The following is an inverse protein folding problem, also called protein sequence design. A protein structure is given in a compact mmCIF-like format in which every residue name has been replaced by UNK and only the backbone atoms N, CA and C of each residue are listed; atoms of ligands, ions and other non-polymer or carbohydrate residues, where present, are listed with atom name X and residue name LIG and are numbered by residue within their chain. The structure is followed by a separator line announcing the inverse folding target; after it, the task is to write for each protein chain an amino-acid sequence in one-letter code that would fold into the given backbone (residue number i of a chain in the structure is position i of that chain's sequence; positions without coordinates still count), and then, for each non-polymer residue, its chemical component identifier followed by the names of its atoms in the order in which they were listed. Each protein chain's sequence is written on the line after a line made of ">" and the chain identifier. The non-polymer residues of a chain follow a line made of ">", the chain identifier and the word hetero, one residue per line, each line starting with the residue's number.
data_IF_282855788777
#
_entry.id   IF_282855788777
#
_cell.length_a   1.000
_cell.length_b   1.000
_cell.length_c   1.000
_cell.angle_alpha   90.00
_cell.angle_beta   90.00
_cell.angle_gamma   90.00
#
_symmetry.space_group_name_H-M   'P 1'
#
loop_
_entity.id
_entity.type
_entity.pdbx_description
1 polymer ?
#
# COMPACT_ATOMS: atom_id res chain seq x y z
N UNK A 1 -13.19 28.70 14.06
CA UNK A 1 -12.84 27.71 14.07
C UNK A 1 -11.78 26.47 13.53
N UNK A 2 -10.70 26.34 15.10
CA UNK A 2 -9.71 25.73 14.30
C UNK A 2 -9.80 24.27 13.64
N UNK A 3 -9.49 23.86 12.29
CA UNK A 3 -9.66 22.90 11.75
C UNK A 3 -8.15 22.52 12.88
N UNK A 4 -8.95 20.89 13.54
CA UNK A 4 -7.38 19.87 14.22
C UNK A 4 -7.32 18.93 13.50
N UNK A 5 -5.79 19.67 12.65
CA UNK A 5 -4.99 18.39 12.10
C UNK A 5 -5.19 17.13 11.98
N UNK A 6 -5.76 16.36 11.32
CA UNK A 6 -5.96 14.69 12.07
C UNK A 6 -3.95 14.47 11.42
N UNK A 7 -3.57 14.49 12.57
CA UNK A 7 -1.91 13.74 12.19
C UNK A 7 -1.89 12.35 12.48
N UNK A 8 -1.53 11.40 11.28
CA UNK A 8 -0.73 10.04 11.66
C UNK A 8 0.04 10.14 12.59
N UNK A 9 0.52 10.73 12.94
CA UNK A 9 1.76 10.49 14.08
C UNK A 9 2.19 12.07 14.77
N UNK A 10 2.93 11.67 15.49
CA UNK A 10 2.94 12.91 16.30
C UNK A 10 4.61 12.60 17.23
N UNK A 11 5.69 13.13 17.09
CA UNK A 11 7.29 12.76 17.78
C UNK A 11 7.71 14.03 18.44
N UNK A 12 8.43 14.06 19.33
CA UNK A 12 8.52 15.13 20.40
C UNK A 12 10.59 14.97 20.47
N UNK A 13 11.06 15.60 20.07
CA UNK A 13 12.43 15.78 19.97
C UNK A 13 13.27 16.75 20.75
N UNK A 14 13.17 16.89 21.84
CA UNK A 14 13.34 17.75 23.08
C UNK A 14 12.65 19.15 23.62
N UNK A 15 12.88 20.35 22.60
CA UNK A 15 11.56 21.75 22.51
C UNK A 15 10.75 21.82 20.73
N UNK A 16 11.40 20.15 20.01
CA UNK A 16 10.67 20.20 19.17
C UNK A 16 9.46 19.62 18.76
N UNK A 17 8.56 19.64 18.16
CA UNK A 17 7.54 18.87 18.02
C UNK A 17 7.29 18.75 16.49
N UNK A 18 7.49 17.49 16.03
CA UNK A 18 7.32 17.28 14.75
C UNK A 18 5.30 16.49 14.94
N UNK A 19 4.60 16.72 13.11
CA UNK A 19 3.79 15.99 13.14
C UNK A 19 3.32 15.62 11.77
N UNK A 20 3.33 14.59 11.91
CA UNK A 20 2.93 13.93 10.56
C UNK A 20 1.55 13.95 9.91
N UNK A 21 1.32 14.68 8.87
CA UNK A 21 -0.06 14.37 8.37
C UNK A 21 -0.15 13.01 7.46
N UNK A 22 -1.64 12.82 7.53
CA UNK A 22 -2.19 11.12 7.01
C UNK A 22 -2.09 11.75 5.60
N UNK A 23 -1.57 11.16 4.34
CA UNK A 23 -1.72 11.23 3.27
C UNK A 23 -3.79 10.99 3.12
N UNK A 24 -4.14 11.47 1.96
CA UNK A 24 -5.50 11.45 1.67
C UNK A 24 -5.60 9.90 1.52
N UNK A 25 -7.04 9.91 1.78
CA UNK A 25 -6.91 8.28 2.06
C UNK A 25 -7.75 7.84 0.13
N UNK A 26 -6.79 6.73 -0.16
CA UNK A 26 -6.79 6.70 -1.70
C UNK A 26 -8.60 6.35 -1.52
N UNK A 27 -9.03 6.63 -2.88
CA UNK A 27 -10.68 6.20 -3.79
C UNK A 27 -10.61 4.62 -3.61
N UNK A 28 -12.19 4.34 -3.57
CA UNK A 28 -12.58 2.89 -4.13
C UNK A 28 -11.46 2.72 -5.19
N UNK A 29 -11.87 3.36 -6.17
CA UNK A 29 -11.15 2.69 -7.53
C UNK A 29 -10.08 2.94 -7.76
N UNK A 30 -8.83 3.75 -6.75
CA UNK A 30 -7.78 3.50 -7.29
C UNK A 30 -7.28 1.90 -6.20
N UNK A 31 -7.87 1.88 -4.91
CA UNK A 31 -7.67 0.54 -4.23
C UNK A 31 -7.68 -0.46 -5.20
N UNK A 32 -8.99 -0.92 -5.58
CA UNK A 32 -9.38 -2.13 -6.75
C UNK A 32 -8.35 -2.23 -7.54
N UNK A 33 -8.04 -1.00 -8.53
CA UNK A 33 -7.03 -0.62 -9.76
C UNK A 33 -5.39 -1.36 -8.77
N UNK A 34 -4.96 -1.19 -7.48
CA UNK A 34 -4.06 -2.31 -6.88
C UNK A 34 -3.87 -2.85 -6.98
N UNK A 35 -5.10 -3.98 -6.45
CA UNK A 35 -5.26 -4.88 -5.96
C UNK A 35 -5.52 -5.66 -7.12
N UNK A 36 -6.42 -5.32 -8.45
CA UNK A 36 -5.95 -6.23 -9.57
C UNK A 36 -4.81 -6.26 -10.08
N UNK A 37 -3.76 -5.37 -9.62
CA UNK A 37 -2.31 -5.50 -10.17
C UNK A 37 -1.80 -6.40 -9.43
N UNK A 38 -2.05 -6.63 -8.26
CA UNK A 38 -1.48 -7.97 -7.64
C UNK A 38 -1.89 -8.81 -7.79
N UNK A 39 -3.14 -8.68 -7.93
CA UNK A 39 -4.03 -10.39 -8.48
C UNK A 39 -3.04 -11.00 -9.73
N UNK A 40 -3.04 -10.23 -10.90
CA UNK A 40 -2.60 -10.51 -12.14
C UNK A 40 -1.01 -10.61 -12.18
N UNK A 41 -0.41 -10.12 -11.32
CA UNK A 41 1.10 -10.24 -11.27
C UNK A 41 1.34 -11.28 -10.05
N UNK A 42 0.12 -12.18 -9.33
CA UNK A 42 0.29 -13.67 -8.55
C UNK A 42 0.14 -14.28 -9.34
N UNK A 43 -0.85 -14.49 -9.74
CA UNK A 43 -1.20 -15.34 -10.84
C UNK A 43 -0.38 -15.33 -12.24
N UNK A 44 0.24 -14.54 -12.81
CA UNK A 44 1.42 -14.89 -13.64
C UNK A 44 2.77 -15.71 -12.73
N UNK A 45 2.98 -15.16 -11.56
CA UNK A 45 3.82 -15.82 -11.19
C UNK A 45 3.42 -17.37 -11.12
N UNK A 46 2.15 -17.70 -10.04
CA UNK A 46 1.76 -19.00 -10.37
C UNK A 46 2.22 -19.83 -11.07
N UNK A 47 1.48 -19.50 -12.32
CA UNK A 47 0.95 -20.14 -14.02
C UNK A 47 3.07 -20.21 -14.68
N UNK A 48 3.48 -19.53 -14.39
CA UNK A 48 5.31 -19.34 -14.45
C UNK A 48 5.69 -20.68 -13.58
N UNK A 49 5.40 -20.79 -12.25
CA UNK A 49 6.18 -21.90 -11.21
C UNK A 49 5.25 -23.29 -11.94
N UNK A 50 3.84 -23.11 -12.19
CA UNK A 50 3.28 -24.70 -13.10
C UNK A 50 3.86 -24.60 -14.32
N UNK A 51 4.10 -24.21 -14.98
CA UNK A 51 4.58 -24.38 -16.31
C UNK A 51 6.04 -24.88 -16.17
N UNK A 52 7.48 -24.49 -15.68
CA UNK A 52 8.21 -24.93 -15.36
C UNK A 52 8.48 -26.56 -14.81
N UNK A 53 7.39 -26.69 -13.77
CA UNK A 53 7.04 -28.01 -12.87
C UNK A 53 6.42 -29.11 -14.00
N UNK A 54 5.95 -28.80 -15.21
CA UNK A 54 5.65 -29.55 -15.97
C UNK A 54 6.46 -29.84 -17.11
N UNK A 55 7.69 -28.74 -17.50
CA UNK A 55 8.53 -29.01 -18.45
C UNK A 55 9.66 -30.24 -17.65
N UNK A 56 10.02 -29.98 -16.46
CA UNK A 56 10.79 -30.85 -15.44
C UNK A 56 10.29 -32.58 -15.43
N UNK A 57 9.17 -32.52 -15.46
CA UNK A 57 8.83 -33.69 -15.81
C UNK A 57 9.20 -34.77 -17.28
#
# INVERSE_FOLDING_TARGET
>A
MSQQEKYAASYKFGKTKVYIVAPEPKTKKDIDKILRAYYKASWAIIDELQTKENIEE
#
